data_IF_954021513051
#
_entry.id   IF_954021513051
#
_cell.length_a   1.000
_cell.length_b   1.000
_cell.length_c   1.000
_cell.angle_alpha   90.00
_cell.angle_beta   90.00
_cell.angle_gamma   90.00
#
_symmetry.space_group_name_H-M   'P 1'
#
loop_
_entity.id
_entity.type
_entity.pdbx_description
1 polymer ?
#
# COMPACT_ATOMS: atom_id res chain seq x y z
N UNK A 1 2.35 -21.02 -22.73
CA UNK A 1 2.22 -20.71 -21.13
C UNK A 1 3.30 -20.90 -20.54
N UNK A 2 4.30 -22.04 -20.83
CA UNK A 2 5.37 -22.93 -20.30
C UNK A 2 6.24 -21.85 -20.25
N UNK A 3 6.36 -20.78 -20.82
CA UNK A 3 7.32 -19.78 -20.56
C UNK A 3 7.26 -19.17 -19.76
N UNK A 4 6.29 -18.24 -19.62
CA UNK A 4 6.24 -17.32 -17.85
C UNK A 4 6.38 -18.39 -16.70
N UNK A 5 5.95 -19.74 -16.48
CA UNK A 5 5.82 -20.34 -14.96
C UNK A 5 7.62 -20.56 -15.14
N UNK A 6 8.42 -21.23 -16.25
CA UNK A 6 9.63 -20.95 -16.22
C UNK A 6 10.72 -19.57 -15.17
N UNK A 7 10.08 -18.40 -16.09
CA UNK A 7 10.75 -16.98 -15.31
C UNK A 7 10.08 -16.64 -14.03
N UNK A 8 8.60 -18.14 -13.36
CA UNK A 8 8.75 -17.63 -11.69
C UNK A 8 9.09 -18.62 -11.27
N UNK A 9 9.68 -19.77 -11.81
CA UNK A 9 10.44 -20.58 -10.75
C UNK A 9 11.90 -19.87 -10.29
N UNK A 10 12.65 -19.02 -10.28
CA UNK A 10 13.63 -18.58 -9.57
C UNK A 10 13.24 -18.24 -8.66
N UNK A 11 11.89 -17.19 -8.86
CA UNK A 11 11.67 -16.35 -7.54
C UNK A 11 10.63 -17.38 -6.44
N UNK A 12 10.47 -18.20 -6.65
CA UNK A 12 9.77 -19.46 -5.96
C UNK A 12 10.38 -19.63 -4.76
N UNK A 13 10.41 -18.94 -3.58
CA UNK A 13 11.53 -18.74 -2.48
C UNK A 13 10.65 -20.13 -1.22
N UNK A 14 9.32 -20.17 -1.63
CA UNK A 14 8.61 -21.74 -0.86
C UNK A 14 8.13 -22.46 -1.20
N UNK A 15 8.71 -23.72 0.00
CA UNK A 15 8.71 -25.00 -0.96
C UNK A 15 7.31 -25.86 -1.19
N UNK A 16 6.01 -25.13 -0.17
CA UNK A 16 4.60 -25.84 -0.16
C UNK A 16 3.56 -24.91 0.13
N UNK A 17 2.91 -25.28 -0.24
CA UNK A 17 1.27 -24.24 0.09
C UNK A 17 1.07 -23.93 1.50
N UNK A 18 1.63 -24.79 2.07
CA UNK A 18 1.03 -25.12 4.17
C UNK A 18 2.36 -23.73 3.88
N UNK A 19 3.25 -23.66 4.07
CA UNK A 19 4.47 -23.18 4.29
C UNK A 19 4.06 -21.48 3.85
N UNK A 20 3.59 -21.40 3.09
CA UNK A 20 3.08 -20.14 2.20
C UNK A 20 2.27 -19.46 2.85
N UNK A 21 0.71 -20.39 3.23
CA UNK A 21 -0.32 -20.15 4.13
C UNK A 21 -0.04 -19.74 5.34
N UNK A 22 1.27 -20.36 6.04
CA UNK A 22 1.57 -19.94 7.37
C UNK A 22 2.43 -18.80 7.18
N UNK A 23 3.31 -18.07 6.23
CA UNK A 23 3.71 -16.78 6.21
C UNK A 23 2.69 -15.87 5.95
N UNK A 24 1.78 -16.04 5.10
CA UNK A 24 0.74 -15.07 4.67
C UNK A 24 0.06 -14.81 6.37
N UNK A 25 -0.29 -15.93 7.24
CA UNK A 25 -0.99 -15.63 8.49
C UNK A 25 -0.41 -15.13 9.61
N UNK A 26 1.24 -15.29 9.29
CA UNK A 26 2.07 -14.26 10.11
C UNK A 26 2.51 -12.88 9.44
N UNK A 27 2.71 -12.53 8.23
CA UNK A 27 2.47 -11.45 7.65
C UNK A 27 1.56 -10.34 7.69
N UNK A 28 0.07 -10.93 8.24
CA UNK A 28 -1.50 -10.14 8.77
C UNK A 28 -1.24 -9.72 10.10
N UNK A 29 -0.98 -10.95 10.73
CA UNK A 29 -0.64 -10.64 12.27
C UNK A 29 0.96 -9.42 12.68
N UNK A 30 1.99 -9.67 12.18
CA UNK A 30 3.13 -8.54 12.16
C UNK A 30 2.54 -7.46 11.79
N UNK A 31 2.29 -7.38 10.64
CA UNK A 31 2.13 -5.94 9.96
C UNK A 31 0.54 -5.32 10.31
N UNK A 32 0.00 -5.73 10.87
CA UNK A 32 -1.81 -5.70 11.36
C UNK A 32 -1.76 -3.91 11.78
N UNK A 33 -0.82 -3.19 12.44
CA UNK A 33 -1.40 -2.06 12.13
C UNK A 33 -0.77 -1.34 11.13
N UNK A 34 -0.06 -1.71 10.00
CA UNK A 34 0.53 -1.24 9.19
C UNK A 34 -0.14 -1.10 7.87
N UNK A 35 -1.11 -2.15 7.46
CA UNK A 35 -2.00 -2.97 6.59
C UNK A 35 -3.42 -2.20 6.78
N UNK A 36 -3.74 -1.54 6.09
CA UNK A 36 -5.14 -0.92 5.36
C UNK A 36 -6.01 -2.19 5.00
N UNK A 37 -7.23 -2.55 5.16
CA UNK A 37 -8.21 -3.69 4.90
C UNK A 37 -8.02 -3.58 3.47
N UNK A 38 -7.73 -2.81 2.60
CA UNK A 38 -7.20 -3.10 1.06
C UNK A 38 -5.71 -3.59 0.79
N UNK A 39 -5.26 -3.09 1.49
CA UNK A 39 -3.71 -3.98 1.66
C UNK A 39 -3.81 -5.32 1.61
N UNK A 40 -4.91 -6.16 2.62
CA UNK A 40 -4.87 -7.68 3.43
C UNK A 40 -6.09 -8.17 2.60
N UNK A 41 -6.84 -7.32 1.82
CA UNK A 41 -7.20 -7.79 0.59
C UNK A 41 -6.47 -8.60 -0.92
N UNK A 42 -5.62 -7.15 -0.71
CA UNK A 42 -4.48 -7.82 -1.73
C UNK A 42 -3.66 -8.96 -1.64
N UNK A 43 -3.32 -8.98 -0.61
CA UNK A 43 -2.26 -9.53 -0.46
C UNK A 43 -2.95 -11.50 -0.68
N UNK A 44 -4.25 -11.00 0.18
CA UNK A 44 -5.13 -12.68 0.05
C UNK A 44 -5.36 -12.44 -1.74
N UNK A 45 -5.87 -11.64 -2.37
CA UNK A 45 -6.10 -12.26 -3.92
C UNK A 45 -4.60 -12.81 -4.58
N UNK A 46 -3.34 -11.91 -4.48
CA UNK A 46 -2.06 -12.50 -4.57
C UNK A 46 -2.12 -13.64 -4.35
N UNK A 47 -1.96 -14.06 -3.00
CA UNK A 47 -1.94 -15.42 -2.39
C UNK A 47 -2.40 -16.55 -3.01
N UNK A 48 -3.76 -16.17 -3.40
CA UNK A 48 -4.49 -17.40 -4.15
C UNK A 48 -4.02 -17.25 -5.69
N UNK A 49 -3.18 -16.80 -6.01
CA UNK A 49 -2.91 -16.31 -7.61
C UNK A 49 -0.94 -17.29 -7.27
N UNK A 50 -0.53 -16.91 -6.23
CA UNK A 50 0.44 -17.33 -5.94
C UNK A 50 1.42 -19.24 -5.47
N UNK A 51 -0.22 -19.87 -5.79
CA UNK A 51 0.25 -21.38 -5.59
C UNK A 51 0.12 -21.88 -6.60
N UNK A 52 0.76 -22.26 -7.61
CA UNK A 52 0.85 -23.31 -8.46
C UNK A 52 1.07 -25.08 -8.22
N UNK A 53 0.35 -25.87 -8.00
CA UNK A 53 0.93 -27.05 -7.84
C UNK A 53 1.37 -27.82 -8.90
N UNK A 54 0.63 -27.16 -10.55
CA UNK A 54 1.33 -28.03 -11.55
C UNK A 54 2.69 -27.82 -12.07
N UNK A 55 2.71 -26.63 -11.84
CA UNK A 55 4.21 -26.06 -11.79
C UNK A 55 5.25 -26.00 -11.01
N UNK A 56 4.43 -26.22 -9.94
CA UNK A 56 5.50 -26.43 -8.27
C UNK A 56 6.37 -24.92 -8.09
N UNK A 57 5.23 -23.91 -8.65
CA UNK A 57 5.85 -22.65 -7.96
C UNK A 57 5.10 -21.50 -6.61
N UNK A 58 5.55 -21.79 -5.57
CA UNK A 58 4.94 -21.02 -4.71
C UNK A 58 5.29 -19.91 -4.05
N UNK A 59 5.14 -19.11 -3.87
CA UNK A 59 5.06 -17.18 -3.52
C UNK A 59 5.50 -16.37 -4.60
N UNK A 60 4.75 -16.73 -5.72
CA UNK A 60 4.87 -16.01 -7.15
C UNK A 60 3.44 -15.93 -8.02
N UNK A 61 3.23 -14.43 -8.34
CA UNK A 61 1.67 -14.29 -8.77
C UNK A 61 2.03 -13.27 -9.61
N UNK A 62 1.26 -13.35 -10.96
CA UNK A 62 1.21 -12.81 -12.21
C UNK A 62 -0.12 -12.19 -12.78
N UNK A 63 -1.03 -11.86 -11.88
CA UNK A 63 -2.38 -10.99 -12.25
C UNK A 63 -2.01 -9.45 -12.46
N UNK A 64 -2.46 -9.33 -13.78
CA UNK A 64 -2.68 -8.17 -14.53
C UNK A 64 -3.15 -6.91 -13.62
N UNK A 65 -2.88 -5.88 -13.62
CA UNK A 65 -3.22 -4.85 -12.46
C UNK A 65 -4.90 -4.88 -12.59
N UNK A 66 -5.49 -4.35 -13.80
CA UNK A 66 -6.59 -4.80 -14.14
C UNK A 66 -7.45 -5.61 -13.22
N UNK A 67 -7.19 -6.99 -13.78
CA UNK A 67 -8.19 -7.76 -12.95
C UNK A 67 -7.42 -8.14 -11.63
N UNK A 68 -6.45 -7.41 -10.76
CA UNK A 68 -6.51 -7.15 -9.39
C UNK A 68 -7.39 -6.17 -9.19
N UNK A 69 -7.81 -5.43 -9.86
CA UNK A 69 -8.52 -3.95 -9.74
C UNK A 69 -10.18 -4.27 -9.25
N UNK A 70 -10.61 -5.19 -10.49
CA UNK A 70 -12.07 -5.39 -10.51
C UNK A 70 -12.30 -6.37 -9.41
N UNK A 71 -11.39 -7.46 -9.43
CA UNK A 71 -11.56 -8.63 -7.91
C UNK A 71 -11.53 -7.92 -7.15
N UNK A 72 -10.72 -7.04 -6.54
CA UNK A 72 -11.00 -5.99 -5.10
C UNK A 72 -11.97 -5.00 -5.21
N UNK A 73 -12.59 -5.03 -6.54
CA UNK A 73 -13.30 -3.63 -6.30
C UNK A 73 -13.07 -2.02 -5.76
N UNK A 74 -11.73 -1.74 -6.60
CA UNK A 74 -11.20 -0.66 -6.60
C UNK A 74 -10.53 -0.31 -7.72
N UNK A 75 -10.11 1.15 -7.51
CA UNK A 75 -9.12 1.59 -8.59
C UNK A 75 -8.17 1.38 -8.99
N UNK A 76 -7.45 1.04 -10.07
CA UNK A 76 -6.18 0.50 -10.32
C UNK A 76 -5.20 1.66 -9.76
N UNK A 77 -5.71 3.09 -9.67
CA UNK A 77 -4.76 3.81 -8.89
C UNK A 77 -4.63 3.80 -7.87
N UNK A 78 -5.59 3.09 -6.77
CA UNK A 78 -5.89 2.84 -5.37
C UNK A 78 -5.04 1.58 -5.38
N UNK A 79 -5.44 0.04 -5.91
CA UNK A 79 -4.37 -0.54 -6.48
C UNK A 79 -3.02 -0.42 -6.23
N UNK A 80 -2.55 0.61 -7.28
CA UNK A 80 -0.94 0.56 -7.34
C UNK A 80 -0.33 1.09 -6.09
N UNK A 81 -1.04 2.45 -5.29
CA UNK A 81 -0.69 2.99 -4.51
C UNK A 81 -0.49 1.46 -3.03
N UNK A 82 -1.19 0.49 -3.02
CA UNK A 82 -1.42 -0.20 -2.02
C UNK A 82 -0.29 -0.82 -2.16
N UNK A 83 0.02 -1.80 -3.77
CA UNK A 83 1.40 -2.42 -4.12
C UNK A 83 2.42 -1.72 -3.85
N UNK A 84 2.76 -0.33 -4.07
CA UNK A 84 3.53 0.37 -4.13
C UNK A 84 4.23 0.86 -2.03
N UNK A 85 2.99 0.85 -1.44
CA UNK A 85 3.34 0.49 0.23
C UNK A 85 3.49 -1.23 0.56
N UNK A 86 2.81 -2.25 -0.16
CA UNK A 86 3.50 -3.44 0.05
C UNK A 86 4.79 -3.52 -0.26
N UNK A 87 5.37 -3.17 -1.35
CA UNK A 87 6.59 -3.27 -1.85
C UNK A 87 7.56 -2.39 -0.82
N UNK A 88 7.23 -1.38 -0.20
CA UNK A 88 7.88 -1.00 0.78
C UNK A 88 7.86 -1.52 2.18
N UNK A 89 7.05 -2.02 2.65
CA UNK A 89 7.30 -2.79 3.89
C UNK A 89 8.39 -4.02 3.35
N UNK A 90 8.20 -4.48 2.44
CA UNK A 90 9.26 -5.82 1.68
C UNK A 90 8.31 -7.01 1.65
N UNK A 91 7.39 -6.94 1.54
CA UNK A 91 6.63 -8.31 1.53
C UNK A 91 5.89 -8.41 0.62
N UNK A 92 6.20 -7.61 -0.87
CA UNK A 92 6.42 -8.30 -1.95
C UNK A 92 7.27 -7.35 -2.90
N UNK A 93 7.66 -8.14 -3.71
CA UNK A 93 8.81 -7.50 -4.72
C UNK A 93 8.19 -7.42 -6.47
N UNK A 94 8.26 -6.09 -6.87
CA UNK A 94 7.67 -6.59 -8.09
C UNK A 94 8.74 -6.59 -9.36
N UNK A 95 8.68 -7.61 -10.17
CA UNK A 95 9.09 -8.23 -10.84
C UNK A 95 8.97 -7.62 -12.53
N UNK A 96 9.64 -6.87 -13.65
CA UNK A 96 8.86 -6.65 -14.57
C UNK A 96 9.36 -7.54 -15.72
N UNK A 97 7.84 -7.87 -16.72
CA UNK A 97 8.65 -8.95 -17.38
C UNK A 97 9.14 -8.64 -18.52
N UNK A 98 10.30 -9.35 -19.12
CA UNK A 98 10.95 -9.01 -20.08
C UNK A 98 10.18 -8.75 -21.46
N UNK A 99 8.78 -8.77 -21.77
CA UNK A 99 8.17 -8.59 -22.91
C UNK A 99 7.95 -7.32 -23.04
N UNK A 100 7.64 -6.48 -22.22
CA UNK A 100 7.60 -5.55 -21.51
C UNK A 100 8.23 -3.85 -22.67
N UNK A 101 10.03 -4.45 -22.80
CA UNK A 101 10.56 -3.72 -23.97
C UNK A 101 10.38 -3.99 -25.29
N UNK A 102 10.36 -4.90 -25.85
CA UNK A 102 10.30 -5.58 -27.29
C UNK A 102 8.64 -4.88 -27.94
N UNK A 103 7.48 -5.18 -26.89
CA UNK A 103 6.18 -4.56 -28.00
C UNK A 103 5.49 -3.58 -27.88
N UNK A 104 5.92 -3.07 -26.77
CA UNK A 104 5.25 -1.71 -26.43
C UNK A 104 4.16 -1.74 -25.85
N UNK A 105 3.38 -2.95 -25.28
CA UNK A 105 2.77 -3.43 -24.49
C UNK A 105 2.70 -3.26 -23.09
N UNK A 106 1.26 -3.51 -22.24
CA UNK A 106 1.29 -3.68 -20.96
C UNK A 106 1.48 -5.37 -20.43
N UNK A 107 2.86 -5.33 -20.15
CA UNK A 107 2.93 -6.44 -19.72
C UNK A 107 2.92 -6.78 -18.02
N UNK A 108 2.36 -8.07 -18.04
CA UNK A 108 1.95 -8.60 -16.59
C UNK A 108 3.34 -8.14 -16.01
N UNK A 109 3.00 -8.18 -14.68
CA UNK A 109 4.08 -7.94 -13.49
C UNK A 109 4.42 -9.21 -12.87
N UNK A 110 4.90 -9.47 -12.20
CA UNK A 110 5.56 -10.78 -11.37
C UNK A 110 5.67 -10.09 -10.13
N UNK A 111 4.89 -10.44 -9.09
CA UNK A 111 4.96 -10.33 -7.86
C UNK A 111 5.22 -11.57 -6.91
N UNK A 112 6.60 -11.28 -6.07
CA UNK A 112 7.00 -12.40 -5.41
C UNK A 112 7.37 -12.02 -4.14
N UNK A 113 6.29 -13.00 -3.30
CA UNK A 113 6.67 -12.70 -1.38
C UNK A 113 7.86 -13.30 -1.16
N UNK A 114 8.48 -12.47 -0.55
CA UNK A 114 9.50 -12.44 0.28
C UNK A 114 9.48 -12.91 1.88
N UNK A 115 10.33 -13.97 1.83
CA UNK A 115 10.09 -14.44 3.40
C UNK A 115 10.77 -13.62 4.56
N UNK A 116 11.66 -12.73 3.72
CA UNK A 116 12.53 -11.51 4.54
C UNK A 116 11.66 -10.65 5.43
N UNK A 117 10.84 -10.48 5.05
CA UNK A 117 9.90 -9.56 5.53
C UNK A 117 9.49 -10.03 6.57
N UNK A 118 9.40 -11.46 7.48
CA UNK A 118 9.07 -11.84 8.62
C UNK A 118 10.12 -11.29 9.41
N UNK A 119 11.43 -12.18 8.77
CA UNK A 119 13.34 -11.62 9.53
C UNK A 119 13.10 -10.11 9.83
N UNK A 120 12.77 -8.92 9.15
CA UNK A 120 13.10 -8.13 9.60
C UNK A 120 12.16 -7.35 10.60
N UNK A 121 10.81 -8.05 10.91
CA UNK A 121 9.88 -7.90 11.60
C UNK A 121 10.08 -8.40 12.83
N UNK A 122 10.55 -9.52 12.94
CA UNK A 122 11.31 -10.17 14.59
C UNK A 122 12.38 -8.97 14.84
N UNK A 123 13.38 -9.04 14.23
CA UNK A 123 14.12 -8.24 14.18
C UNK A 123 13.69 -6.68 15.13
N UNK A 124 12.84 -6.30 14.26
CA UNK A 124 12.23 -4.83 14.85
C UNK A 124 11.72 -5.08 16.29
N UNK A 125 11.15 -6.46 16.46
CA UNK A 125 10.52 -6.45 17.72
C UNK A 125 11.09 -6.97 18.91
N UNK A 126 12.19 -7.43 18.56
CA UNK A 126 13.50 -7.76 19.65
C UNK A 126 13.89 -5.94 19.85
N UNK A 127 14.79 -5.45 19.00
CA UNK A 127 15.17 -4.28 19.06
C UNK A 127 14.03 -3.08 20.14
N UNK A 128 12.33 -3.61 19.77
CA UNK A 128 11.78 -2.76 20.62
C UNK A 128 11.39 -2.95 22.37
N UNK A 129 11.46 -4.48 22.42
CA UNK A 129 11.22 -4.90 23.91
C UNK A 129 12.62 -4.49 24.65
N UNK A 130 12.23 -3.13 25.50
CA UNK A 130 13.57 -2.80 26.47
C UNK A 130 12.93 -3.74 28.03
N UNK A 131 13.81 -4.05 27.78
CA UNK A 131 14.19 -5.25 28.96
C UNK A 131 13.41 -4.62 30.62
N UNK A 132 12.27 -5.27 30.50
CA UNK A 132 11.70 -5.43 32.07
C UNK A 132 12.08 -5.48 32.91
N UNK A 133 13.42 -4.89 33.58
CA UNK A 133 13.99 -5.41 34.84
C UNK A 133 12.74 -5.61 35.72
N UNK A 134 12.47 -6.42 36.74
CA UNK A 134 11.99 -6.40 37.70
C UNK A 134 11.91 -5.17 39.10
N UNK A 135 11.03 -5.73 39.25
CA UNK A 135 10.11 -4.46 40.45
C UNK A 135 10.91 -4.03 41.57
N UNK A 136 10.60 -2.66 41.13
CA UNK A 136 10.90 -2.20 42.89
C UNK A 136 9.97 -1.18 43.44
N UNK A 137 9.38 -1.69 44.69
CA UNK A 137 8.31 -0.96 45.07
C UNK A 137 8.80 0.83 45.41
N UNK A 138 7.98 1.66 45.21
CA UNK A 138 8.03 2.64 45.74
C UNK A 138 6.86 3.58 45.48
N UNK A 139 6.25 4.46 46.66
CA UNK A 139 4.88 5.35 46.16
C UNK A 139 5.42 7.15 46.60
N UNK A 140 3.98 7.82 45.89
CA UNK A 140 3.82 9.33 46.05
C UNK A 140 4.38 10.31 45.04
N UNK A 141 2.89 10.66 44.88
CA UNK A 141 3.02 11.80 43.64
C UNK A 141 3.64 12.78 43.57
N UNK A 142 3.53 13.59 42.09
CA UNK A 142 3.26 14.84 42.31
C UNK A 142 2.07 15.05 40.91
N UNK A 143 0.69 15.59 40.65
CA UNK A 143 -0.06 16.00 39.64
C UNK A 143 0.74 16.99 39.12
N UNK A 144 0.85 17.45 37.55
CA UNK A 144 0.30 18.53 36.95
C UNK A 144 -0.26 18.05 35.51
N UNK A 145 -1.99 18.84 35.69
CA UNK A 145 -2.53 19.11 35.09
C UNK A 145 -2.04 19.90 33.55
N UNK A 146 -2.13 19.40 32.28
CA UNK A 146 -2.27 20.11 31.35
C UNK A 146 -3.56 19.59 30.28
N UNK A 147 -4.14 20.66 30.85
CA UNK A 147 -6.10 20.68 30.24
C UNK A 147 -5.59 20.53 28.24
N UNK A 148 -5.84 19.74 27.37
CA UNK A 148 -5.96 19.80 26.28
C UNK A 148 -7.10 19.03 25.73
N UNK A 149 -7.97 18.89 26.17
CA UNK A 149 -8.97 17.86 25.43
C UNK A 149 -9.42 18.31 23.55
N UNK A 150 -8.25 17.68 22.64
CA UNK A 150 -9.02 17.67 21.39
C UNK A 150 -10.25 17.28 21.48
N UNK A 151 -11.63 17.62 21.80
CA UNK A 151 -12.98 17.44 21.16
C UNK A 151 -13.23 17.09 19.72
N UNK A 152 -12.68 15.72 19.54
CA UNK A 152 -12.79 14.97 17.82
C UNK A 152 -14.79 15.53 17.86
N UNK A 153 -15.37 16.39 17.28
CA UNK A 153 -16.64 16.55 17.52
C UNK A 153 -17.23 15.61 16.03
N UNK A 154 -17.94 14.57 16.50
CA UNK A 154 -18.49 13.47 15.45
C UNK A 154 -19.14 14.79 14.45
N UNK A 155 -19.34 14.81 12.96
CA UNK A 155 -20.37 15.30 12.51
C UNK A 155 -20.34 14.03 11.29
N UNK A 156 -22.04 14.07 11.41
CA UNK A 156 -22.85 13.12 10.17
C UNK A 156 -22.68 13.72 9.11
N UNK A 157 -22.78 13.24 8.23
CA UNK A 157 -22.91 13.96 6.65
C UNK A 157 -23.80 14.87 6.03
N UNK A 158 -23.54 16.18 5.78
CA UNK A 158 -24.42 17.13 5.66
C UNK A 158 -23.81 17.06 3.63
N UNK A 159 -24.60 16.94 2.83
CA UNK A 159 -25.30 17.00 1.52
C UNK A 159 -24.18 17.92 0.70
N UNK A 160 -23.65 17.56 -0.16
CA UNK A 160 -22.36 18.41 -1.00
C UNK A 160 -22.96 19.62 -1.71
N UNK A 161 -23.46 20.38 -1.13
CA UNK A 161 -23.96 21.79 -2.20
C UNK A 161 -22.71 22.16 -2.27
N UNK A 162 -22.52 22.01 -4.03
CA UNK A 162 -21.65 22.81 -4.28
C UNK A 162 -21.44 24.43 -3.84
N UNK A 163 -21.52 24.72 -2.92
CA UNK A 163 -21.07 26.71 -2.55
C UNK A 163 -19.73 26.79 -3.88
N UNK A 164 -20.27 27.51 -5.24
CA UNK A 164 -20.22 28.42 -6.09
C UNK A 164 -19.37 29.60 -5.32
N UNK A 165 -18.54 29.65 -4.68
CA UNK A 165 -17.76 30.81 -4.00
C UNK A 165 -17.07 31.40 -5.57
N UNK A 166 -17.82 32.25 -5.98
CA UNK A 166 -17.34 33.54 -7.15
C UNK A 166 -16.63 34.13 -6.24
N UNK A 167 -15.45 34.43 -6.21
CA UNK A 167 -14.56 35.28 -5.88
C UNK A 167 -14.62 36.30 -7.48
N UNK A 168 -14.84 37.59 -7.16
CA UNK A 168 -14.91 38.85 -8.27
C UNK A 168 -13.27 38.89 -7.97
N UNK A 169 -12.64 38.35 -9.57
CA UNK A 169 -11.06 38.23 -9.43
C UNK A 169 -10.68 39.59 -10.26
N UNK A 170 -10.52 40.84 -9.93
CA UNK A 170 -10.39 42.04 -10.59
C UNK A 170 -8.61 42.44 -10.72
N UNK A 171 -8.51 43.15 -11.33
CA UNK A 171 -6.94 43.35 -11.99
C UNK A 171 -6.18 43.16 -10.85
N UNK A 172 -5.97 43.64 -9.47
CA UNK A 172 -4.97 43.23 -8.52
C UNK A 172 -5.17 42.11 -7.89
N UNK A 173 -5.90 40.99 -8.26
CA UNK A 173 -5.25 39.62 -8.31
C UNK A 173 -4.34 39.43 -9.34
N UNK A 174 -4.22 39.80 -10.59
CA UNK A 174 -3.01 39.58 -11.49
C UNK A 174 -1.93 40.04 -11.14
N UNK A 175 -0.73 39.64 -11.43
CA UNK A 175 0.84 39.87 -11.07
C UNK A 175 0.82 41.20 -12.16
N UNK A 176 1.60 41.99 -11.96
CA UNK A 176 1.48 43.06 -12.66
C UNK A 176 2.27 43.03 -14.40
N UNK A 177 2.78 41.72 -14.29
CA UNK A 177 2.90 41.69 -15.80
C UNK A 177 2.83 40.53 -16.89
N UNK A 178 1.46 40.51 -15.84
CA UNK A 178 0.45 39.51 -16.85
C UNK A 178 -0.12 40.68 -17.99
N UNK A 179 -0.19 40.25 -19.65
CA UNK A 179 -0.81 41.17 -20.64
C UNK A 179 -2.29 41.50 -20.48
N UNK A 180 -2.75 41.97 -20.07
CA UNK A 180 -4.09 42.49 -20.23
C UNK A 180 -5.02 41.48 -21.03
N UNK A 181 -4.67 40.99 -22.31
CA UNK A 181 -5.57 40.62 -23.27
C UNK A 181 -5.72 38.93 -22.35
N UNK A 182 -4.99 38.68 -21.61
CA UNK A 182 -5.16 37.72 -20.54
C UNK A 182 -5.88 37.39 -19.35
N UNK A 183 -6.19 38.53 -19.15
CA UNK A 183 -7.18 38.69 -17.80
C UNK A 183 -8.55 38.58 -18.32
N UNK A 184 -9.11 39.62 -19.41
CA UNK A 184 -9.91 39.86 -19.95
C UNK A 184 -11.07 38.65 -21.10
N UNK A 185 -9.90 37.58 -21.74
CA UNK A 185 -10.35 37.03 -22.69
C UNK A 185 -10.76 37.44 -24.16
N UNK A 186 -9.89 38.81 -23.86
CA UNK A 186 -10.24 39.46 -25.18
C UNK A 186 -9.20 38.71 -26.31
N UNK A 187 -9.15 38.14 -27.44
CA UNK A 187 -8.50 38.18 -28.24
C UNK A 187 -9.82 38.27 -29.34
N UNK A 188 -9.21 38.98 -30.17
CA UNK A 188 -9.99 39.71 -31.27
C UNK A 188 -8.40 39.24 -32.75
#
# INVERSE_FOLDING_TARGET
MGSLYNLMKPYSEFRSKEEFNVYQKQVLKCYRFQLNKTDSIIIHFLGKYAVNEKQKTVGVACPLMETIATNVGKSIRTVRRSIAKLEELGIIKRVATKERYKRGGYSANLYVFLKSAIDRMDDRMKMSACESDDRADGCSGNEQKNEGETILSKNIPQIKEKRKVTYELDETYCRHDIPKPFIYGSYR
#
